data_IF_009852756365
#
_entry.id   IF_009852756365
#
_cell.length_a   1.000
_cell.length_b   1.000
_cell.length_c   1.000
_cell.angle_alpha   90.00
_cell.angle_beta   90.00
_cell.angle_gamma   90.00
#
_symmetry.space_group_name_H-M   'P 1'
#
loop_
_entity.id
_entity.type
_entity.pdbx_description
1 polymer ?
#
# COMPACT_ATOMS: atom_id res chain seq x y z
N UNK A 1 8.96 10.85 19.92
CA UNK A 1 8.84 9.09 20.20
C UNK A 1 10.56 8.82 19.67
N UNK A 2 11.14 8.61 20.70
CA UNK A 2 12.23 7.46 20.55
C UNK A 2 11.69 6.34 19.93
N UNK A 3 12.23 5.43 18.80
CA UNK A 3 11.94 4.31 18.35
C UNK A 3 12.07 2.74 19.16
N UNK A 4 11.05 1.69 19.30
CA UNK A 4 11.66 0.91 20.39
C UNK A 4 12.96 -0.25 20.02
N UNK A 5 13.52 0.05 18.52
CA UNK A 5 14.84 -0.43 18.45
C UNK A 5 15.58 0.44 19.02
N UNK A 6 15.68 1.93 19.25
CA UNK A 6 16.75 2.62 19.55
C UNK A 6 17.05 2.33 21.25
N UNK A 7 15.73 2.56 22.11
CA UNK A 7 15.66 2.00 23.41
C UNK A 7 16.29 1.08 24.23
N UNK A 8 16.04 -0.26 23.20
CA UNK A 8 16.14 -1.60 22.99
C UNK A 8 18.47 -1.53 23.21
N UNK A 9 18.69 -1.26 21.90
CA UNK A 9 20.32 -1.03 21.49
C UNK A 9 20.61 -0.20 22.95
N UNK A 10 20.09 0.99 23.46
CA UNK A 10 20.81 1.57 24.74
C UNK A 10 20.78 0.82 25.68
N UNK A 11 19.83 0.10 25.90
CA UNK A 11 19.58 -0.84 27.00
C UNK A 11 20.74 -1.53 27.03
N UNK A 12 20.71 -2.46 26.02
CA UNK A 12 22.12 -3.24 26.04
C UNK A 12 23.54 -2.78 26.02
N UNK A 13 23.96 -1.42 25.63
CA UNK A 13 25.13 -0.92 25.88
C UNK A 13 24.86 0.02 26.86
N UNK A 14 24.00 -0.09 27.73
CA UNK A 14 24.23 0.69 29.42
C UNK A 14 23.96 -0.63 30.34
N UNK A 15 24.31 -2.03 29.77
CA UNK A 15 24.50 -3.08 30.80
C UNK A 15 22.76 -3.34 31.79
N UNK A 16 21.51 -2.73 30.79
CA UNK A 16 20.13 -2.60 31.91
C UNK A 16 19.63 -3.98 31.21
N UNK A 17 18.41 -4.53 32.39
CA UNK A 17 17.97 -5.71 31.85
C UNK A 17 16.98 -5.49 30.74
N UNK A 18 16.60 -5.62 29.57
CA UNK A 18 16.04 -5.16 28.57
C UNK A 18 14.51 -5.37 28.88
N UNK A 19 14.30 -6.04 29.16
CA UNK A 19 12.83 -6.26 29.51
C UNK A 19 11.92 -5.38 30.64
N UNK A 20 12.86 -4.87 31.19
CA UNK A 20 11.95 -3.70 32.45
C UNK A 20 12.30 -2.16 31.52
N UNK A 21 13.35 -2.28 30.95
CA UNK A 21 13.65 -0.95 29.24
C UNK A 21 12.27 -1.18 28.65
N UNK A 22 12.18 -2.31 28.17
CA UNK A 22 10.88 -2.59 27.29
C UNK A 22 9.71 -2.01 27.93
N UNK A 23 9.38 -2.36 29.22
CA UNK A 23 8.26 -2.35 30.01
C UNK A 23 8.44 -0.77 30.15
N UNK A 24 9.44 -0.28 30.37
CA UNK A 24 9.68 1.53 31.01
C UNK A 24 8.91 1.98 29.35
N UNK A 25 9.89 1.53 28.16
CA UNK A 25 9.31 2.46 26.88
C UNK A 25 7.81 2.62 26.53
N UNK A 26 7.08 1.34 26.96
CA UNK A 26 6.21 0.46 26.43
C UNK A 26 4.90 1.23 27.28
N UNK A 27 5.45 1.83 28.48
CA UNK A 27 4.25 2.74 28.88
C UNK A 27 4.78 4.35 28.62
N UNK A 28 5.65 4.46 28.46
CA UNK A 28 5.82 6.12 27.88
C UNK A 28 5.38 5.86 26.34
N UNK A 29 5.03 5.04 25.90
CA UNK A 29 4.76 5.10 24.58
C UNK A 29 2.70 5.05 24.34
N UNK A 30 2.16 4.19 25.69
CA UNK A 30 0.70 4.25 25.45
C UNK A 30 -0.07 5.57 26.26
N UNK A 31 1.39 6.19 27.28
CA UNK A 31 0.43 7.18 27.96
C UNK A 31 1.27 8.75 27.39
N UNK A 32 1.78 8.70 26.10
CA UNK A 32 2.31 9.91 25.78
C UNK A 32 1.50 10.68 24.31
N UNK A 33 0.81 12.12 24.47
CA UNK A 33 0.10 11.38 23.22
C UNK A 33 0.87 11.48 21.98
N UNK A 34 0.23 11.18 21.20
CA UNK A 34 0.81 10.64 19.57
C UNK A 34 0.62 11.83 18.54
N UNK A 35 1.88 11.87 17.44
CA UNK A 35 2.08 13.23 16.98
C UNK A 35 0.96 13.17 15.86
N UNK A 36 0.42 12.41 15.40
CA UNK A 36 -0.69 12.29 14.19
C UNK A 36 -2.17 12.36 15.47
N UNK A 37 -2.58 12.30 16.54
CA UNK A 37 -3.75 11.83 16.48
C UNK A 37 -4.02 12.91 17.62
N UNK A 38 -3.21 13.76 18.73
CA UNK A 38 -3.04 14.48 19.26
C UNK A 38 -2.90 13.71 20.79
N UNK A 39 -3.93 12.44 20.89
CA UNK A 39 -3.95 11.39 22.27
C UNK A 39 -3.23 10.35 22.29
N UNK A 40 -3.25 10.01 23.68
CA UNK A 40 -2.45 8.43 24.17
C UNK A 40 -2.70 7.56 23.51
N UNK A 41 -2.08 6.24 23.42
CA UNK A 41 -3.01 5.23 22.56
C UNK A 41 -3.79 4.39 23.50
N UNK A 42 -3.34 4.78 25.39
CA UNK A 42 -3.73 4.39 26.76
C UNK A 42 -5.14 5.00 26.54
N UNK A 43 -5.34 6.19 26.07
CA UNK A 43 -6.42 6.81 26.30
C UNK A 43 -7.74 6.68 25.02
N UNK A 44 -7.01 6.09 24.20
CA UNK A 44 -7.99 5.88 22.53
C UNK A 44 -8.65 4.32 23.00
N UNK A 45 -7.99 3.96 23.40
CA UNK A 45 -8.34 1.98 24.22
C UNK A 45 -9.53 2.08 25.39
N UNK A 46 -8.63 2.86 26.66
CA UNK A 46 -9.61 2.70 27.82
C UNK A 46 -10.13 3.72 28.17
N UNK A 47 -10.97 4.96 27.09
CA UNK A 47 -11.32 6.07 27.16
C UNK A 47 -10.90 6.13 28.81
N UNK A 48 -10.08 6.22 29.40
CA UNK A 48 -9.26 6.87 30.61
C UNK A 48 -8.03 7.25 30.70
N UNK A 49 -7.33 8.63 31.35
CA UNK A 49 -5.80 8.59 31.17
C UNK A 49 -5.51 8.06 32.69
N UNK A 50 -4.51 7.29 32.43
CA UNK A 50 -3.21 6.66 32.79
C UNK A 50 -2.95 7.53 34.26
N UNK A 51 -3.05 6.96 35.43
CA UNK A 51 -2.41 7.62 36.30
C UNK A 51 -1.39 7.75 36.58
N UNK A 52 -0.05 8.53 36.68
CA UNK A 52 1.27 8.28 36.49
C UNK A 52 1.39 8.38 38.03
N UNK A 53 2.85 8.74 38.97
CA UNK A 53 3.36 8.63 40.37
C UNK A 53 2.78 10.10 40.72
N UNK A 54 2.59 11.27 40.47
CA UNK A 54 1.88 12.74 40.24
C UNK A 54 0.63 12.51 40.65
N UNK A 55 0.03 13.05 41.31
CA UNK A 55 -1.64 13.63 41.79
C UNK A 55 -2.05 14.27 40.45
N UNK A 56 -2.62 13.43 39.94
CA UNK A 56 -3.43 14.83 38.54
C UNK A 56 -4.63 15.29 39.22
N UNK A 57 -4.73 16.85 39.73
CA UNK A 57 -6.26 17.22 39.36
C UNK A 57 -6.73 17.30 38.80
N UNK A 58 -7.60 16.51 38.44
CA UNK A 58 -8.71 16.35 37.06
C UNK A 58 -10.02 16.49 37.97
N UNK A 59 -10.52 17.76 37.42
CA UNK A 59 -12.21 17.71 37.10
C UNK A 59 -12.96 16.28 35.91
N UNK A 60 -13.82 15.90 36.40
CA UNK A 60 -14.09 14.34 36.22
C UNK A 60 -14.77 14.36 34.92
N UNK A 61 -14.32 15.17 34.06
CA UNK A 61 -14.83 15.31 32.66
C UNK A 61 -14.17 14.13 31.51
N UNK A 62 -14.51 12.80 31.46
CA UNK A 62 -14.13 12.00 30.44
C UNK A 62 -14.65 11.90 29.29
N UNK A 63 -14.60 12.98 28.48
CA UNK A 63 -15.24 13.17 27.10
C UNK A 63 -14.57 12.00 26.31
N UNK A 64 -14.61 11.28 25.43
CA UNK A 64 -14.39 10.58 24.51
C UNK A 64 -13.55 11.34 23.25
N UNK A 65 -12.57 10.98 23.26
CA UNK A 65 -11.38 11.87 22.92
C UNK A 65 -11.58 11.41 21.19
N UNK A 66 -12.08 9.97 21.02
CA UNK A 66 -11.89 9.78 19.46
C UNK A 66 -12.60 10.67 18.41
N UNK A 67 -13.81 11.67 18.52
CA UNK A 67 -13.92 12.25 18.07
C UNK A 67 -12.87 13.75 17.07
N UNK A 68 -12.27 14.36 18.14
CA UNK A 68 -10.91 14.80 18.32
C UNK A 68 -10.09 13.88 17.54
N UNK A 69 -9.50 12.73 18.16
CA UNK A 69 -8.36 12.03 17.26
C UNK A 69 -8.88 11.79 15.89
N UNK A 70 -9.86 11.55 15.63
CA UNK A 70 -10.22 11.11 13.85
C UNK A 70 -9.88 12.56 12.73
N UNK A 71 -10.58 13.75 13.88
CA UNK A 71 -10.16 15.32 13.05
C UNK A 71 -9.35 15.17 12.84
N UNK A 72 -8.15 15.04 13.73
CA UNK A 72 -6.74 15.71 13.88
C UNK A 72 -6.08 14.60 12.92
N UNK A 73 -6.14 13.07 13.28
CA UNK A 73 -5.51 12.45 12.14
C UNK A 73 -6.30 12.65 10.50
N UNK A 74 -7.21 13.10 10.40
CA UNK A 74 -7.66 13.52 9.00
C UNK A 74 -7.03 14.79 8.32
N UNK A 75 -6.82 15.66 9.38
CA UNK A 75 -5.57 16.61 8.97
C UNK A 75 -4.38 16.46 8.12
N UNK A 76 -3.81 15.44 9.25
CA UNK A 76 -2.10 15.17 9.46
C UNK A 76 -2.72 14.12 8.20
N UNK A 77 -3.33 13.40 7.88
CA UNK A 77 -3.15 12.19 6.59
C UNK A 77 -3.06 13.42 5.24
N UNK A 78 -3.83 14.50 5.80
CA UNK A 78 -4.05 15.12 4.05
C UNK A 78 -2.93 16.03 4.20
N UNK A 79 -2.29 16.66 5.12
CA UNK A 79 -0.99 17.57 5.15
C UNK A 79 -0.07 16.66 4.12
N UNK A 80 0.42 15.67 5.21
CA UNK A 80 1.22 14.07 4.57
C UNK A 80 1.29 13.48 3.44
N UNK A 81 0.07 13.79 2.77
CA UNK A 81 -0.65 13.62 1.20
C UNK A 81 0.15 14.41 0.63
N UNK A 82 -0.26 15.56 0.78
CA UNK A 82 0.12 16.60 0.05
C UNK A 82 1.76 16.94 0.18
N UNK A 83 2.17 16.70 1.30
CA UNK A 83 3.62 17.29 1.24
C UNK A 83 4.20 15.83 0.29
N UNK A 84 3.66 14.76 0.72
CA UNK A 84 4.75 13.79 0.18
C UNK A 84 3.84 13.21 -1.65
N UNK A 85 3.23 14.17 -1.99
CA UNK A 85 2.73 14.04 -3.22
C UNK A 85 3.67 15.59 -4.10
N UNK A 86 3.61 16.70 -3.27
CA UNK A 86 4.69 17.87 -3.88
C UNK A 86 6.38 17.21 -3.89
N UNK A 87 7.03 16.35 -2.90
CA UNK A 87 7.94 16.42 -2.57
C UNK A 87 8.80 15.07 -3.40
N UNK A 88 7.74 14.15 -4.03
CA UNK A 88 7.89 13.28 -4.93
C UNK A 88 7.77 14.13 -6.43
N UNK A 89 7.40 14.85 -6.30
CA UNK A 89 6.52 15.15 -8.08
C UNK A 89 5.37 14.07 -8.27
N UNK A 90 4.41 13.80 -7.37
CA UNK A 90 3.75 12.35 -7.90
C UNK A 90 2.96 12.98 -9.24
N UNK A 91 2.81 12.40 -10.11
CA UNK A 91 1.62 12.51 -11.29
C UNK A 91 0.90 11.56 -11.11
N UNK A 92 -0.18 12.26 -11.70
CA UNK A 92 -1.64 11.12 -12.11
C UNK A 92 -1.75 10.18 -12.99
N UNK A 93 -1.98 8.94 -12.91
CA UNK A 93 -2.07 8.05 -14.16
C UNK A 93 -2.80 7.68 -15.09
N UNK A 94 -3.21 7.62 -15.99
CA UNK A 94 -4.12 7.68 -17.21
C UNK A 94 -4.70 6.35 -17.47
N UNK A 95 -4.05 5.37 -16.96
CA UNK A 95 -4.65 3.92 -17.59
C UNK A 95 -6.09 3.82 -17.24
N UNK A 96 -6.83 3.67 -18.15
CA UNK A 96 -8.33 2.91 -18.17
C UNK A 96 -8.78 1.56 -18.06
N UNK A 97 -9.91 1.16 -17.47
CA UNK A 97 -10.47 -0.05 -18.28
C UNK A 97 -10.33 -0.40 -19.57
N UNK A 98 -10.15 -0.98 -20.40
CA UNK A 98 -9.85 -1.96 -21.58
C UNK A 98 -8.22 -1.14 -22.13
N UNK A 99 -7.93 -0.40 -21.87
CA UNK A 99 -5.98 -0.43 -22.05
C UNK A 99 -5.41 -1.30 -22.00
N UNK A 100 -4.60 -1.96 -22.92
CA UNK A 100 -3.83 -3.10 -22.86
C UNK A 100 -2.10 -2.52 -22.23
N UNK A 101 -1.90 -3.05 -21.44
CA UNK A 101 -0.88 -2.91 -20.26
C UNK A 101 0.00 -3.88 -20.34
N UNK A 102 1.64 -3.52 -19.76
CA UNK A 102 2.08 -5.12 -19.77
C UNK A 102 2.94 -4.42 -18.27
N UNK A 103 2.87 -5.46 -17.46
CA UNK A 103 3.46 -6.01 -16.16
C UNK A 103 4.68 -5.96 -15.78
N UNK A 104 4.94 -5.03 -14.72
CA UNK A 104 6.49 -4.97 -14.30
C UNK A 104 6.86 -6.42 -13.38
N UNK A 105 7.88 -6.48 -13.95
CA UNK A 105 8.29 -8.20 -13.51
C UNK A 105 9.18 -7.81 -12.46
N UNK A 106 9.69 -9.74 -11.97
CA UNK A 106 11.02 -9.45 -10.69
C UNK A 106 12.01 -9.76 -11.98
N UNK A 107 13.18 -9.11 -11.84
CA UNK A 107 14.51 -9.25 -12.60
C UNK A 107 15.09 -10.33 -11.72
N UNK A 108 15.10 -11.44 -12.78
CA UNK A 108 15.61 -12.95 -12.55
C UNK A 108 17.78 -12.79 -12.60
N UNK A 109 17.66 -12.33 -13.61
CA UNK A 109 19.20 -11.85 -13.92
C UNK A 109 19.40 -10.42 -15.11
N UNK A 110 20.41 -10.65 -15.19
CA UNK A 110 20.71 -9.30 -15.82
C UNK A 110 19.89 -8.95 -17.08
N UNK A 111 20.11 -10.29 -17.76
CA UNK A 111 18.84 -9.53 -19.23
C UNK A 111 17.74 -9.35 -19.00
N UNK A 112 17.16 -10.05 -18.14
CA UNK A 112 15.60 -9.92 -17.58
C UNK A 112 14.97 -8.48 -18.23
N UNK A 113 13.98 -8.35 -18.88
CA UNK A 113 13.22 -7.42 -18.81
C UNK A 113 12.92 -6.90 -17.92
N UNK A 114 12.77 -5.31 -18.09
CA UNK A 114 12.08 -4.97 -16.54
C UNK A 114 10.02 -5.18 -16.54
N UNK A 115 10.03 -5.02 -17.46
CA UNK A 115 8.32 -5.50 -18.11
C UNK A 115 7.72 -7.20 -18.25
N UNK A 116 6.60 -7.82 -18.20
CA UNK A 116 6.68 -9.18 -19.17
C UNK A 116 6.05 -8.96 -20.80
N UNK A 117 6.57 -9.41 -21.29
CA UNK A 117 6.17 -9.16 -22.61
C UNK A 117 4.68 -9.32 -22.44
N UNK A 118 3.86 -11.05 -22.10
CA UNK A 118 2.73 -10.55 -22.41
C UNK A 118 1.86 -9.48 -22.49
N UNK A 119 0.92 -8.95 -23.21
CA UNK A 119 0.25 -8.20 -22.96
C UNK A 119 -1.31 -8.08 -22.15
N UNK A 120 -1.47 -7.56 -21.21
CA UNK A 120 -2.71 -7.78 -20.24
C UNK A 120 -3.89 -7.00 -20.26
N UNK A 121 -5.13 -7.05 -20.74
CA UNK A 121 -6.36 -5.93 -20.73
C UNK A 121 -6.62 -5.06 -19.32
N UNK A 122 -6.72 -3.89 -19.10
CA UNK A 122 -7.14 -3.73 -17.97
C UNK A 122 -8.22 -3.90 -17.68
N UNK A 123 -9.04 -4.63 -16.92
CA UNK A 123 -10.74 -5.22 -16.50
C UNK A 123 -11.14 -4.41 -15.37
N UNK A 124 -10.32 -4.07 -14.14
CA UNK A 124 -10.99 -2.93 -12.98
C UNK A 124 -9.96 -2.41 -12.51
N UNK A 125 -10.42 -0.74 -12.08
CA UNK A 125 -9.40 -0.14 -11.67
C UNK A 125 -10.35 0.34 -10.59
N UNK A 126 -9.62 0.23 -8.98
CA UNK A 126 -10.12 1.03 -8.26
C UNK A 126 -9.02 1.98 -7.17
N UNK A 127 -9.22 3.01 -7.62
CA UNK A 127 -8.02 4.57 -7.19
C UNK A 127 -6.54 3.88 -7.61
N UNK A 128 -5.81 3.60 -7.40
CA UNK A 128 -4.53 3.16 -7.64
C UNK A 128 -4.14 1.37 -7.68
N UNK A 129 -5.44 0.83 -7.27
CA UNK A 129 -4.85 -0.72 -7.53
C UNK A 129 -6.35 -1.06 -8.89
N UNK A 130 -5.15 -1.74 -9.65
CA UNK A 130 -5.63 -2.04 -11.11
C UNK A 130 -5.59 -3.70 -11.42
N UNK A 131 -6.51 -4.29 -11.99
CA UNK A 131 -6.58 -5.56 -12.32
C UNK A 131 -6.64 -5.81 -13.62
N UNK A 132 -5.85 -6.86 -14.10
CA UNK A 132 -5.52 -6.83 -15.38
C UNK A 132 -5.62 -8.30 -15.92
N UNK A 133 -5.75 -8.52 -17.09
CA UNK A 133 -6.44 -9.94 -17.46
C UNK A 133 -5.35 -10.07 -18.86
N UNK A 134 -4.82 -11.37 -18.86
CA UNK A 134 -4.28 -11.56 -20.33
C UNK A 134 -5.12 -12.81 -21.17
N UNK A 135 -4.78 -13.26 -22.43
CA UNK A 135 -5.64 -13.61 -23.48
C UNK A 135 -5.67 -15.04 -23.14
N UNK A 136 -4.88 -15.64 -22.09
CA UNK A 136 -4.34 -16.84 -21.61
C UNK A 136 -5.78 -16.89 -20.01
N UNK A 137 -6.29 -16.21 -19.87
CA UNK A 137 -7.18 -16.16 -18.69
C UNK A 137 -6.74 -15.92 -17.54
N UNK A 138 -5.06 -16.07 -17.45
CA UNK A 138 -4.41 -15.03 -15.96
C UNK A 138 -4.76 -13.88 -15.68
N UNK A 139 -4.97 -13.66 -14.58
CA UNK A 139 -5.54 -12.66 -13.91
C UNK A 139 -4.70 -11.82 -12.72
N UNK A 140 -4.38 -10.58 -12.73
CA UNK A 140 -2.85 -10.07 -12.00
C UNK A 140 -4.14 -8.82 -11.34
N UNK A 141 -3.68 -8.44 -10.20
CA UNK A 141 -4.17 -7.32 -9.29
C UNK A 141 -2.82 -6.46 -8.68
N UNK A 142 -2.46 -5.17 -9.31
CA UNK A 142 -1.57 -4.17 -8.36
C UNK A 142 -1.65 -3.43 -8.11
N UNK A 143 -0.73 -2.35 -7.43
CA UNK A 143 -0.56 -0.83 -8.13
C UNK A 143 -0.36 -0.33 -9.49
N UNK A 144 -1.06 0.91 -9.81
CA UNK A 144 -0.97 1.45 -11.22
C UNK A 144 0.39 1.58 -11.51
N UNK A 145 1.30 2.28 -10.50
CA UNK A 145 2.87 2.41 -10.97
C UNK A 145 3.39 0.73 -11.66
N UNK A 146 3.19 -0.24 -11.37
CA UNK A 146 3.37 -1.80 -12.03
C UNK A 146 2.92 -2.07 -13.57
N UNK A 147 2.02 -0.86 -14.20
CA UNK A 147 1.90 -1.51 -15.28
C UNK A 147 2.38 0.06 -15.87
N UNK A 148 2.90 -0.62 -17.52
CA UNK A 148 2.75 0.10 -18.20
C UNK A 148 1.77 0.25 -19.49
N UNK A 149 1.36 1.26 -19.87
CA UNK A 149 0.22 0.95 -21.51
C UNK A 149 1.18 1.13 -22.13
N UNK A 150 0.82 -0.14 -23.12
CA UNK A 150 1.43 0.10 -24.89
C UNK A 150 0.34 1.05 -25.70
N UNK A 151 1.12 2.00 -26.64
CA UNK A 151 0.29 2.73 -27.48
C UNK A 151 -0.52 2.11 -28.21
N UNK A 152 -1.64 2.50 -28.68
CA UNK A 152 -2.61 2.00 -29.59
C UNK A 152 -1.73 1.42 -31.20
N UNK A 153 -0.89 2.31 -31.53
CA UNK A 153 0.06 2.08 -32.71
C UNK A 153 0.56 0.67 -32.63
N UNK A 154 0.38 -0.05 -31.79
CA UNK A 154 1.14 -1.05 -31.44
C UNK A 154 0.13 -2.39 -31.16
N UNK A 155 -0.71 -2.14 -31.09
CA UNK A 155 -1.91 -2.76 -30.70
C UNK A 155 -2.30 -4.06 -31.99
N UNK A 156 -2.25 -3.83 -32.96
CA UNK A 156 -2.39 -4.73 -34.39
C UNK A 156 -1.81 -6.15 -34.57
N UNK A 157 -0.33 -6.53 -34.32
CA UNK A 157 0.20 -7.06 -34.40
C UNK A 157 0.31 -8.48 -33.85
N UNK A 158 -0.97 -9.46 -33.37
CA UNK A 158 -1.10 -10.50 -32.37
C UNK A 158 -2.67 -11.09 -32.64
N UNK A 159 -3.18 -10.65 -33.35
CA UNK A 159 -4.68 -11.26 -33.98
C UNK A 159 -4.95 -12.31 -35.13
N UNK A 160 -3.50 -12.67 -35.72
CA UNK A 160 -3.67 -13.82 -36.43
C UNK A 160 -2.86 -14.77 -35.90
N UNK A 161 -3.50 -15.70 -35.44
CA UNK A 161 -3.12 -16.87 -35.47
C UNK A 161 -4.54 -18.20 -34.91
N UNK A 162 -5.25 -17.73 -35.74
CA UNK A 162 -7.13 -19.13 -36.28
C UNK A 162 -6.96 -18.81 -37.65
N UNK A 163 -5.70 -19.65 -38.31
CA UNK A 163 -6.20 -20.48 -39.46
C UNK A 163 -7.28 -21.69 -39.16
N UNK A 164 -8.21 -21.53 -39.62
CA UNK A 164 -9.36 -21.99 -40.29
C UNK A 164 -8.48 -23.71 -40.41
N UNK A 165 -9.00 -24.58 -39.30
CA UNK A 165 -9.19 -25.71 -40.21
C UNK A 165 -10.39 -25.83 -40.63
N UNK A 166 -10.08 -25.98 -42.20
CA UNK A 166 -10.82 -26.32 -43.72
C UNK A 166 -11.73 -27.43 -43.35
N UNK A 167 -12.87 -27.76 -42.94
CA UNK A 167 -13.69 -28.84 -43.81
C UNK A 167 -13.72 -28.58 -45.06
N UNK A 168 -13.72 -29.43 -45.92
CA UNK A 168 -14.18 -29.78 -46.84
C UNK A 168 -13.73 -30.91 -47.70
N UNK A 169 -14.94 -31.75 -48.16
CA UNK A 169 -15.38 -33.06 -48.70
C UNK A 169 -14.84 -33.01 -50.40
N UNK A 170 -14.43 -34.22 -50.28
CA UNK A 170 -14.22 -34.19 -51.81
C UNK A 170 -14.02 -35.38 -52.13
N UNK A 171 -15.22 -36.51 -53.11
CA UNK A 171 -15.22 -37.47 -53.45
C UNK A 171 -13.87 -37.72 -54.46
N UNK A 172 -13.66 -39.04 -54.50
CA UNK A 172 -12.81 -39.87 -55.66
C UNK A 172 -13.42 -41.60 -55.51
N UNK A 173 -14.30 -41.97 -56.73
CA UNK A 173 -14.53 -43.16 -57.33
C UNK A 173 -13.13 -43.61 -57.93
N UNK A 174 -13.36 -45.29 -57.27
CA UNK A 174 -13.17 -46.69 -58.30
C UNK A 174 -13.27 -47.83 -57.23
#
# INVERSE_FOLDING_TARGET
MQPLGKALKTAHVQGRPWQQELSRFLLQYRTAPHTSTGVAPSELLFNRTVKGKLPVLKKRNVVNKHKQARANESKKQQYNKEYADHRRNVKTSDIRIGDCVLVRQERQNKLTSRFNTTPYTVTTRNKSKVTARSRSGHTITRNVSHFKRIPKQYESDTDDERTTVNNDQGQNET
#
